data_IF_160668993337
#
_entry.id   IF_160668993337
#
_cell.length_a   1.000
_cell.length_b   1.000
_cell.length_c   1.000
_cell.angle_alpha   90.00
_cell.angle_beta   90.00
_cell.angle_gamma   90.00
#
_symmetry.space_group_name_H-M   'P 1'
#
loop_
_entity.id
_entity.type
_entity.pdbx_description
1 polymer ?
#
# COMPACT_ATOMS: atom_id res chain seq x y z
N UNK A 1 -0.55 -7.71 -10.29
CA UNK A 1 1.36 -8.47 -10.79
C UNK A 1 0.83 -9.63 -9.56
N UNK A 2 1.77 -10.75 -9.72
CA UNK A 2 2.00 -11.75 -8.56
C UNK A 2 3.06 -11.24 -7.80
N UNK A 3 3.10 -11.27 -6.52
CA UNK A 3 4.21 -11.18 -5.33
C UNK A 3 5.03 -12.51 -4.90
N UNK A 4 6.13 -12.18 -5.49
CA UNK A 4 6.41 -13.64 -5.54
C UNK A 4 7.00 -14.08 -3.81
N UNK A 5 7.27 -13.02 -2.70
CA UNK A 5 7.11 -13.36 -1.41
C UNK A 5 6.64 -12.33 -0.56
N UNK A 6 6.05 -12.49 0.35
CA UNK A 6 5.34 -11.03 0.99
C UNK A 6 6.23 -9.75 1.50
N UNK A 7 7.50 -9.78 1.64
CA UNK A 7 8.84 -8.69 1.89
C UNK A 7 8.37 -8.20 0.35
N UNK A 8 8.27 -8.60 -0.60
CA UNK A 8 8.43 -7.71 -1.42
C UNK A 8 7.39 -7.08 -2.28
N UNK A 9 6.05 -7.14 -1.31
CA UNK A 9 5.16 -6.71 -2.02
C UNK A 9 4.72 -5.42 -1.61
N UNK A 10 5.27 -4.12 -1.51
CA UNK A 10 5.94 -2.96 -1.50
C UNK A 10 7.04 -2.47 -2.58
N UNK A 11 7.69 -3.17 -3.15
CA UNK A 11 8.36 -3.50 -4.77
C UNK A 11 7.31 -3.42 -5.59
N UNK A 12 6.47 -4.60 -5.88
CA UNK A 12 5.23 -4.85 -6.71
C UNK A 12 4.82 -3.63 -6.70
N UNK A 13 4.13 -3.20 -6.02
CA UNK A 13 3.17 -2.54 -5.85
C UNK A 13 3.80 -0.96 -6.15
N UNK A 14 4.79 -0.46 -6.58
CA UNK A 14 5.74 0.56 -7.04
C UNK A 14 5.59 0.29 -8.11
N UNK A 15 6.39 -1.31 -8.61
CA UNK A 15 6.40 -1.22 -9.86
C UNK A 15 4.85 -1.41 -11.18
N UNK A 16 3.82 -2.09 -10.32
CA UNK A 16 3.23 -1.84 -10.97
C UNK A 16 2.61 -0.51 -11.31
N UNK A 17 2.79 0.28 -10.50
CA UNK A 17 2.45 2.21 -10.99
C UNK A 17 3.41 2.21 -12.07
N UNK A 18 4.88 2.45 -11.92
CA UNK A 18 5.81 2.69 -12.81
C UNK A 18 5.69 2.19 -13.98
N UNK A 19 4.83 1.36 -14.02
CA UNK A 19 4.52 0.17 -15.53
C UNK A 19 3.67 0.38 -16.01
N UNK A 20 2.53 0.75 -15.40
CA UNK A 20 0.72 0.63 -15.69
C UNK A 20 -0.06 1.54 -15.88
N UNK A 21 0.78 2.74 -14.65
CA UNK A 21 -0.44 3.88 -14.02
C UNK A 21 -1.66 3.77 -13.92
N UNK A 22 -1.74 2.80 -13.18
CA UNK A 22 -3.25 2.50 -12.84
C UNK A 22 -4.16 3.63 -12.07
N UNK A 23 -5.27 3.47 -12.27
CA UNK A 23 -6.69 4.45 -11.79
C UNK A 23 -6.51 3.61 -10.26
N UNK A 24 -6.59 2.58 -10.41
CA UNK A 24 -6.56 2.14 -8.89
C UNK A 24 -5.93 1.04 -8.36
N UNK A 25 -5.41 0.67 -7.25
CA UNK A 25 -4.52 -0.64 -7.11
C UNK A 25 -5.58 -0.98 -5.96
N UNK A 26 -5.44 -2.22 -5.75
CA UNK A 26 -6.12 -3.13 -4.84
C UNK A 26 -5.35 -3.93 -4.08
N UNK A 27 -4.48 -3.96 -2.88
CA UNK A 27 -4.02 -4.78 -1.86
C UNK A 27 -4.69 -5.41 -0.78
N UNK A 28 -4.48 -6.64 -0.82
CA UNK A 28 -4.80 -7.43 0.30
C UNK A 28 -4.91 -6.97 1.46
N UNK A 29 -3.93 -7.05 2.00
CA UNK A 29 -3.31 -6.42 3.46
C UNK A 29 -1.94 -5.27 3.25
N UNK A 30 -2.55 -4.72 4.22
CA UNK A 30 -1.05 -3.57 4.51
C UNK A 30 -1.00 -3.51 6.25
N UNK A 31 0.34 -4.38 6.10
CA UNK A 31 0.89 -4.85 7.54
C UNK A 31 2.00 -4.13 7.81
N UNK A 32 3.15 -3.73 6.74
CA UNK A 32 4.64 -3.16 7.15
C UNK A 32 4.32 -1.59 6.62
N UNK A 33 5.74 -1.12 7.48
CA UNK A 33 5.49 0.09 7.00
C UNK A 33 6.22 1.02 5.85
N UNK A 34 6.97 -0.41 5.37
CA UNK A 34 7.64 -0.12 3.59
C UNK A 34 6.06 -0.47 2.67
N UNK A 35 5.13 -1.29 3.31
CA UNK A 35 3.49 -0.91 2.35
C UNK A 35 2.73 0.02 2.72
N UNK A 36 2.96 0.99 3.70
CA UNK A 36 2.80 1.92 4.08
C UNK A 36 3.19 3.05 3.42
N UNK A 37 4.49 3.44 2.96
CA UNK A 37 5.27 4.42 2.68
C UNK A 37 5.43 4.08 0.48
N UNK A 38 5.18 2.73 0.72
CA UNK A 38 4.90 2.45 -0.70
C UNK A 38 2.65 3.10 -1.19
N UNK A 39 2.15 3.23 -0.69
CA UNK A 39 0.91 3.11 -0.68
C UNK A 39 0.67 4.97 -0.54
N UNK A 40 1.66 5.53 0.32
CA UNK A 40 1.28 6.97 0.12
C UNK A 40 1.88 7.65 -0.71
N UNK A 41 2.75 6.95 -1.53
CA UNK A 41 3.95 7.24 -2.74
C UNK A 41 2.69 7.28 -4.16
N UNK A 42 1.77 6.49 -4.01
CA UNK A 42 1.17 5.57 -4.56
C UNK A 42 -0.34 6.91 -5.08
N UNK A 43 -0.43 6.72 -3.76
CA UNK A 43 -2.00 8.09 -3.28
C UNK A 43 -1.39 9.58 -4.02
N UNK A 44 -0.26 9.73 -3.46
CA UNK A 44 0.27 11.38 -4.21
C UNK A 44 0.52 11.01 -5.74
N UNK A 45 0.46 10.17 -6.06
CA UNK A 45 0.48 10.22 -7.87
C UNK A 45 -1.23 10.42 -8.29
N UNK A 46 -2.03 10.23 -7.21
CA UNK A 46 -3.79 10.37 -7.57
C UNK A 46 -4.18 9.26 -7.93
N UNK A 47 -3.67 8.05 -7.55
CA UNK A 47 -4.17 6.58 -7.83
C UNK A 47 -4.92 6.06 -6.36
N UNK A 48 -6.22 5.92 -6.53
CA UNK A 48 -6.98 5.44 -5.98
C UNK A 48 -6.25 3.83 -5.03
N UNK A 49 -6.29 3.83 -3.54
CA UNK A 49 -6.12 2.51 -3.04
C UNK A 49 -7.06 2.18 -2.38
N UNK A 50 -6.91 0.86 -2.37
CA UNK A 50 -8.13 -0.02 -1.84
C UNK A 50 -7.47 -1.02 -0.93
N UNK A 51 -7.43 -1.67 0.40
CA UNK A 51 -7.41 -2.62 0.76
C UNK A 51 -7.41 -2.89 2.53
N UNK A 52 -7.12 -4.08 2.91
CA UNK A 52 -7.37 -4.52 4.44
C UNK A 52 -6.01 -4.15 5.20
N UNK A 53 -6.69 -4.21 6.33
CA UNK A 53 -5.34 -3.86 7.35
C UNK A 53 -5.70 -4.34 8.77
N UNK A 54 -4.94 -5.20 9.61
CA UNK A 54 -5.47 -5.70 10.59
C UNK A 54 -5.40 -4.65 11.72
N UNK A 55 -6.65 -4.56 12.78
CA UNK A 55 -6.64 -3.66 13.98
C UNK A 55 -7.80 -4.39 14.69
N UNK A 56 -7.52 -4.18 15.62
CA UNK A 56 -8.74 -4.18 16.46
C UNK A 56 -9.35 -2.55 17.17
N UNK A 57 -9.18 -1.84 16.70
CA UNK A 57 -9.93 -0.31 16.79
C UNK A 57 -9.17 0.54 15.59
N UNK A 58 -9.80 1.75 15.23
CA UNK A 58 -9.58 2.38 13.93
C UNK A 58 -8.16 3.16 14.27
N UNK A 59 -7.80 3.42 15.79
CA UNK A 59 -6.91 3.72 16.02
C UNK A 59 -5.88 3.03 15.92
N UNK A 60 -5.74 2.00 15.74
CA UNK A 60 -4.63 1.00 15.28
C UNK A 60 -4.08 1.06 13.80
N UNK A 61 -5.09 1.63 13.01
CA UNK A 61 -5.41 1.75 11.63
C UNK A 61 -4.57 3.02 11.37
N UNK A 62 -5.06 3.57 11.96
CA UNK A 62 -5.24 5.63 11.49
C UNK A 62 -3.69 5.54 11.51
N UNK A 63 -2.64 5.25 12.89
CA UNK A 63 -1.80 5.55 13.29
C UNK A 63 -0.53 5.32 12.49
N UNK A 64 -1.03 4.82 11.91
CA UNK A 64 0.44 4.42 10.06
C UNK A 64 0.57 5.45 9.10
N UNK A 65 -0.65 6.46 9.37
CA UNK A 65 -0.30 7.23 8.64
C UNK A 65 0.35 8.64 8.84
N UNK A 66 0.77 8.78 9.93
CA UNK A 66 1.48 10.04 10.23
C UNK A 66 2.40 9.65 10.66
N UNK A 67 3.82 9.16 10.63
CA UNK A 67 4.93 9.66 11.06
C UNK A 67 5.64 10.69 10.00
N UNK A 68 5.51 11.88 10.79
CA UNK A 68 6.77 12.70 10.94
C UNK A 68 8.01 12.67 11.74
#
# INVERSE_FOLDING_TARGET
MQVPEPSMQHRVMIEAVENHMPEVIIVYEIGTEAETHACRSIAERGIMLIGTAHGHQIENIIKKSHSF
#
